data_IF_568409286734
#
_entry.id   IF_568409286734
#
_cell.length_a   1.000
_cell.length_b   1.000
_cell.length_c   1.000
_cell.angle_alpha   90.00
_cell.angle_beta   90.00
_cell.angle_gamma   90.00
#
_symmetry.space_group_name_H-M   'P 1'
#
loop_
_entity.id
_entity.type
_entity.pdbx_description
1 polymer ?
#
# COMPACT_ATOMS: atom_id res chain seq x y z
N UNK A 1 -1.86 -2.17 0.42
CA UNK A 1 -1.07 -2.93 -0.78
C UNK A 1 -1.64 -4.12 -1.50
N UNK A 2 -2.05 -4.97 -0.88
CA UNK A 2 -3.49 -6.17 -1.58
C UNK A 2 -4.36 -5.36 -2.10
N UNK A 3 -5.29 -4.19 -2.21
CA UNK A 3 -5.96 -3.79 -2.81
C UNK A 3 -5.08 -2.87 -4.25
N UNK A 4 -4.09 -2.59 -3.99
CA UNK A 4 -3.56 -1.55 -5.15
C UNK A 4 -2.61 -2.67 -6.17
N UNK A 5 -2.12 -3.57 -5.39
CA UNK A 5 -1.68 -4.83 -6.48
C UNK A 5 -2.86 -5.59 -7.35
N UNK A 6 -3.55 -5.88 -6.67
CA UNK A 6 -5.42 -6.26 -7.51
C UNK A 6 -5.50 -4.99 -8.13
N UNK A 7 -5.79 -4.18 -8.53
CA UNK A 7 -5.96 -2.75 -9.05
C UNK A 7 -4.81 -2.77 -10.36
N UNK A 8 -3.83 -2.66 -9.62
CA UNK A 8 -2.63 -2.83 -10.85
C UNK A 8 -2.40 -3.79 -12.07
N UNK A 9 -3.16 -5.49 -11.38
CA UNK A 9 -3.10 -6.47 -12.25
C UNK A 9 -4.46 -6.12 -13.53
N UNK A 10 -5.28 -5.90 -12.54
CA UNK A 10 -6.91 -5.27 -13.44
C UNK A 10 -6.79 -4.12 -14.61
N UNK A 11 -5.84 -3.20 -14.31
CA UNK A 11 -5.21 -2.60 -15.00
C UNK A 11 -4.48 -2.62 -16.20
N UNK A 12 -3.92 -4.22 -16.65
CA UNK A 12 -2.87 -5.07 -16.66
C UNK A 12 -1.30 -5.16 -16.42
N UNK A 13 -1.09 -4.15 -15.93
CA UNK A 13 0.23 -4.35 -15.30
C UNK A 13 0.55 -5.72 -15.01
N UNK A 14 2.01 -5.96 -15.01
CA UNK A 14 2.55 -7.64 -14.87
C UNK A 14 4.30 -7.40 -14.25
N UNK A 15 4.42 -5.85 -14.75
CA UNK A 15 6.07 -5.61 -13.85
C UNK A 15 5.68 -4.92 -12.66
N UNK A 16 5.87 -4.96 -11.22
CA UNK A 16 5.63 -4.49 -10.42
C UNK A 16 6.94 -3.70 -9.96
N UNK A 17 6.78 -2.72 -9.21
CA UNK A 17 7.28 -1.99 -7.51
C UNK A 17 6.43 -1.71 -6.63
N UNK A 18 6.51 -2.44 -5.68
CA UNK A 18 5.19 -2.16 -4.07
C UNK A 18 6.05 -1.54 -3.56
N UNK A 19 6.15 -0.20 -2.80
CA UNK A 19 6.65 0.25 -1.78
C UNK A 19 5.60 0.46 -0.79
N UNK A 20 6.22 0.25 0.56
CA UNK A 20 4.88 0.37 1.90
C UNK A 20 5.85 0.97 3.29
N UNK A 21 5.25 1.33 3.84
CA UNK A 21 6.12 1.94 5.34
C UNK A 21 5.97 0.72 6.18
N UNK A 22 5.12 -0.11 6.19
CA UNK A 22 5.19 -0.97 7.30
C UNK A 22 6.03 -2.28 6.80
N UNK A 23 6.84 -2.09 7.90
CA UNK A 23 8.40 -3.49 7.46
C UNK A 23 7.60 -4.72 7.84
N UNK A 24 7.23 -5.05 8.82
CA UNK A 24 6.72 -5.98 9.03
C UNK A 24 6.05 -7.02 8.16
N UNK A 25 5.18 -6.20 7.58
CA UNK A 25 3.86 -6.51 6.78
C UNK A 25 5.40 -6.76 5.55
N UNK A 26 5.78 -5.99 4.99
CA UNK A 26 7.10 -6.22 3.73
C UNK A 26 7.65 -7.71 4.14
N UNK A 27 8.45 -7.61 5.12
CA UNK A 27 9.16 -8.98 5.78
C UNK A 27 8.14 -10.64 5.62
N UNK A 28 7.21 -10.19 6.13
CA UNK A 28 5.97 -11.50 5.90
C UNK A 28 5.72 -11.80 4.58
N UNK A 29 5.40 -10.71 3.59
CA UNK A 29 5.20 -10.90 2.22
C UNK A 29 6.74 -11.42 1.54
N UNK A 30 7.86 -11.21 1.93
CA UNK A 30 9.25 -11.12 1.60
C UNK A 30 9.47 -12.88 2.35
N UNK A 31 8.54 -12.99 2.87
CA UNK A 31 9.17 -14.67 3.32
C UNK A 31 10.42 -14.50 4.40
N UNK A 32 10.93 -13.52 4.96
CA UNK A 32 11.94 -13.73 5.41
C UNK A 32 11.79 -13.30 7.15
N UNK A 33 10.27 -13.40 7.77
CA UNK A 33 9.91 -13.33 8.97
C UNK A 33 8.48 -14.02 8.90
N UNK A 34 8.22 -15.25 9.95
CA UNK A 34 6.75 -15.99 10.13
C UNK A 34 5.52 -14.88 9.64
N UNK A 35 4.57 -15.32 9.25
CA UNK A 35 3.33 -14.61 9.11
C UNK A 35 2.70 -13.99 10.43
N UNK A 36 2.39 -13.04 11.20
CA UNK A 36 1.70 -13.25 12.18
C UNK A 36 -0.02 -13.82 11.87
N UNK A 37 -0.48 -14.32 12.91
CA UNK A 37 -1.38 -14.94 12.59
C UNK A 37 -2.56 -13.88 12.12
N UNK A 38 -2.81 -12.91 12.74
CA UNK A 38 -3.70 -11.52 12.49
C UNK A 38 -3.67 -11.34 11.29
N UNK A 39 -2.73 -11.55 10.55
CA UNK A 39 -2.32 -10.73 9.03
C UNK A 39 -2.26 -11.83 7.78
N UNK A 40 -2.24 -13.15 8.02
CA UNK A 40 -2.19 -14.51 7.77
C UNK A 40 -2.70 -14.37 6.82
N UNK A 41 -4.41 -14.29 6.38
CA UNK A 41 -5.35 -14.05 4.87
C UNK A 41 -4.66 -12.78 4.01
N UNK A 42 -4.84 -11.54 4.35
CA UNK A 42 -3.64 -10.85 3.90
C UNK A 42 -2.68 -11.12 3.17
N UNK A 43 -1.53 -11.71 3.71
CA UNK A 43 -0.61 -11.83 3.09
C UNK A 43 -0.91 -13.25 2.09
N UNK A 44 -1.50 -14.37 2.17
CA UNK A 44 -1.86 -15.36 1.36
C UNK A 44 -2.33 -14.83 0.37
N UNK A 45 -3.15 -13.93 0.55
CA UNK A 45 -4.06 -13.10 -0.63
C UNK A 45 -3.18 -11.82 -2.04
N UNK A 46 -2.15 -11.72 -1.07
CA UNK A 46 -0.97 -10.91 -1.60
C UNK A 46 -0.09 -11.89 -2.27
N UNK A 47 0.07 -13.36 -1.65
CA UNK A 47 0.87 -13.75 -2.57
C UNK A 47 0.23 -14.62 -3.63
N UNK A 48 -0.72 -14.95 -3.37
CA UNK A 48 -1.83 -15.02 -4.64
C UNK A 48 -1.82 -14.28 -5.91
N UNK A 49 -1.86 -12.81 -5.46
CA UNK A 49 -1.60 -11.73 -6.53
C UNK A 49 -0.40 -11.27 -6.88
N UNK A 50 0.82 -11.69 -6.71
CA UNK A 50 2.09 -11.92 -6.99
C UNK A 50 2.25 -12.83 -7.56
N UNK A 51 1.87 -14.00 -7.45
CA UNK A 51 1.66 -15.12 -8.69
C UNK A 51 1.53 -15.00 -10.08
N UNK A 52 0.56 -13.97 -10.06
CA UNK A 52 0.08 -13.10 -11.34
C UNK A 52 0.67 -12.48 -11.91
N UNK A 53 1.91 -12.08 -11.16
CA UNK A 53 2.95 -10.85 -11.78
C UNK A 53 3.87 -11.14 -12.63
N UNK A 54 3.83 -11.25 -13.44
CA UNK A 54 5.47 -11.58 -14.25
C UNK A 54 6.69 -11.20 -13.86
N UNK A 55 7.08 -9.98 -12.86
CA UNK A 55 8.17 -9.73 -11.84
C UNK A 55 7.88 -8.62 -11.25
N UNK A 56 8.11 -9.02 -9.91
CA UNK A 56 7.85 -7.84 -8.80
C UNK A 56 8.70 -7.39 -7.75
N UNK A 57 8.94 -6.79 -7.77
CA UNK A 57 9.98 -5.63 -6.78
C UNK A 57 9.47 -5.29 -5.28
N UNK A 58 9.71 -5.53 -4.45
CA UNK A 58 9.40 -5.17 -2.99
C UNK A 58 10.32 -4.17 -1.69
N UNK A 59 9.64 -2.67 -1.49
CA UNK A 59 10.69 -1.75 -1.13
C UNK A 59 9.87 -1.68 0.22
N UNK A 60 11.01 -1.58 1.18
CA UNK A 60 10.25 -0.53 2.39
C UNK A 60 10.40 0.81 2.27
N UNK A 61 10.28 2.33 2.30
CA UNK A 61 10.43 3.12 2.19
C UNK A 61 9.82 4.04 3.67
N UNK A 62 10.46 5.04 4.02
CA UNK A 62 10.23 6.16 4.99
C UNK A 62 8.80 6.76 4.85
N UNK A 63 7.85 7.00 6.01
CA UNK A 63 6.51 7.22 6.50
C UNK A 63 6.49 8.40 5.48
N UNK A 64 7.47 9.08 5.23
CA UNK A 64 7.75 10.56 4.50
C UNK A 64 7.47 10.03 3.06
N UNK A 65 8.07 9.32 2.50
CA UNK A 65 8.14 9.01 1.44
C UNK A 65 6.44 8.25 1.07
N UNK A 66 6.06 7.74 1.61
CA UNK A 66 4.86 7.04 1.18
C UNK A 66 3.16 8.17 1.86
N UNK A 67 3.37 9.11 1.63
CA UNK A 67 2.44 10.18 2.41
C UNK A 67 1.31 10.11 1.09
N UNK A 68 0.99 9.57 -0.01
CA UNK A 68 0.37 9.61 -0.95
C UNK A 68 -0.87 8.46 -0.30
N UNK A 69 -0.12 7.33 -0.19
CA UNK A 69 -1.02 6.12 0.43
C UNK A 69 -1.45 6.57 1.60
N UNK A 70 -0.33 6.79 2.59
CA UNK A 70 -0.92 6.97 4.11
C UNK A 70 -2.34 8.34 4.00
N UNK A 71 -2.36 9.29 3.30
CA UNK A 71 -3.43 9.75 2.80
C UNK A 71 -4.29 9.06 2.60
N UNK A 72 -4.39 8.58 1.44
CA UNK A 72 -5.11 7.61 1.06
C UNK A 72 -6.12 7.12 2.11
N UNK A 73 -5.13 6.08 2.58
CA UNK A 73 -5.77 4.92 3.63
C UNK A 73 -6.55 6.00 4.62
N UNK A 74 -6.37 6.94 5.45
CA UNK A 74 -6.98 7.82 6.09
C UNK A 74 -7.65 8.71 5.75
N UNK A 75 -8.16 9.22 4.34
CA UNK A 75 -9.19 9.52 3.60
C UNK A 75 -10.44 8.59 3.32
N UNK A 76 -10.07 7.40 3.19
CA UNK A 76 -10.53 6.28 2.84
C UNK A 76 -11.30 5.55 4.38
N UNK A 77 -10.51 5.55 5.50
CA UNK A 77 -11.59 5.51 6.63
C UNK A 77 -12.26 6.24 7.10
N UNK A 78 -12.27 7.60 6.61
CA UNK A 78 -13.66 8.37 6.77
C UNK A 78 -14.72 8.74 6.06
N UNK A 79 -14.46 7.94 5.00
CA UNK A 79 -15.85 7.88 4.47
C UNK A 79 -15.94 6.31 4.77
N UNK A 80 -17.49 6.48 4.75
CA UNK A 80 -18.21 5.31 5.05
C UNK A 80 -18.54 4.34 4.23
N UNK A 81 -17.49 4.45 3.09
CA UNK A 81 -18.28 3.62 1.77
C UNK A 81 -17.25 2.35 1.81
N UNK A 82 -17.47 1.15 1.80
CA UNK A 82 -16.71 0.03 1.67
C UNK A 82 -16.01 -0.56 0.27
N UNK A 83 -16.29 0.92 -1.06
CA UNK A 83 -16.24 0.84 -2.08
C UNK A 83 -14.29 0.95 -2.25
N UNK A 84 -13.78 0.43 -2.97
CA UNK A 84 -12.15 0.71 -3.53
C UNK A 84 -12.40 1.80 -4.61
N UNK A 85 -11.67 3.20 -4.58
CA UNK A 85 -11.98 4.60 -5.27
C UNK A 85 -10.68 4.34 -5.82
N UNK A 86 -10.78 4.59 -7.44
CA UNK A 86 -9.21 4.55 -7.71
C UNK A 86 -8.72 6.46 -8.24
N UNK A 87 -8.44 6.83 -8.44
CA UNK A 87 -7.66 7.99 -8.65
C UNK A 87 -6.65 8.29 -9.58
N UNK A 88 -7.21 9.00 -10.51
CA UNK A 88 -6.50 8.65 -12.07
C UNK A 88 -4.87 9.63 -11.54
N UNK A 89 -5.04 10.41 -10.90
CA UNK A 89 -3.82 11.21 -10.07
C UNK A 89 -3.20 11.26 -8.57
N UNK A 90 -2.25 11.13 -8.16
CA UNK A 90 -1.77 11.37 -6.53
C UNK A 90 -2.82 12.41 -6.29
N UNK A 91 -2.64 12.51 -5.27
CA UNK A 91 -2.70 13.86 -4.21
C UNK A 91 -1.90 14.96 -4.86
N UNK A 92 -2.51 16.22 -4.52
CA UNK A 92 -1.45 17.20 -5.27
C UNK A 92 -0.17 16.81 -4.00
N UNK A 93 1.02 17.48 -4.49
CA UNK A 93 1.97 17.82 -3.42
C UNK A 93 1.88 18.49 -2.31
N UNK A 94 1.81 20.05 -2.94
CA UNK A 94 0.86 20.85 -1.97
C UNK A 94 0.12 20.51 -0.18
N UNK A 95 -0.93 19.19 -0.82
CA UNK A 95 -1.34 18.91 0.11
C UNK A 95 -0.90 18.03 1.10
N UNK A 96 0.31 17.90 1.23
CA UNK A 96 1.24 17.02 1.65
C UNK A 96 2.16 17.95 2.86
N UNK A 97 2.02 19.08 2.08
CA UNK A 97 3.08 20.26 3.41
C UNK A 97 2.02 20.58 4.10
N UNK A 98 1.04 20.87 4.20
CA UNK A 98 0.12 21.11 5.52
C UNK A 98 -0.21 19.82 6.16
N UNK A 99 -0.08 18.56 5.87
CA UNK A 99 -0.47 16.85 6.20
C UNK A 99 0.69 16.81 7.19
N UNK A 100 1.66 17.29 6.71
CA UNK A 100 3.35 17.34 7.91
C UNK A 100 3.18 18.24 8.70
N UNK A 101 2.50 19.36 8.61
CA UNK A 101 2.42 20.27 9.55
C UNK A 101 1.66 19.79 10.81
N UNK A 102 0.12 18.84 10.39
CA UNK A 102 -0.45 18.36 11.38
C UNK A 102 0.06 16.77 11.99
N UNK A 103 0.99 16.32 11.56
CA UNK A 103 2.16 14.99 11.76
C UNK A 103 2.36 15.33 12.81
N UNK A 104 3.00 16.60 12.81
CA UNK A 104 4.56 16.63 13.89
C UNK A 104 3.79 17.41 15.25
N UNK A 105 2.85 17.88 14.94
CA UNK A 105 1.78 18.16 16.29
C UNK A 105 0.98 17.15 17.68
N UNK A 106 1.45 16.11 16.84
CA UNK A 106 0.73 14.62 17.76
C UNK A 106 2.11 13.61 18.45
#
# INVERSE_FOLDING_TARGET
MRDGISAALQAGFRHLEVEGDNQIVLKAVQKTIPTPWQITPIIEDIWNLLSHCASYYLRHIYREGNLAADWMAKHGSLLRCHSLSLFSSPPPSWLFSFYLFYLNLV
#
